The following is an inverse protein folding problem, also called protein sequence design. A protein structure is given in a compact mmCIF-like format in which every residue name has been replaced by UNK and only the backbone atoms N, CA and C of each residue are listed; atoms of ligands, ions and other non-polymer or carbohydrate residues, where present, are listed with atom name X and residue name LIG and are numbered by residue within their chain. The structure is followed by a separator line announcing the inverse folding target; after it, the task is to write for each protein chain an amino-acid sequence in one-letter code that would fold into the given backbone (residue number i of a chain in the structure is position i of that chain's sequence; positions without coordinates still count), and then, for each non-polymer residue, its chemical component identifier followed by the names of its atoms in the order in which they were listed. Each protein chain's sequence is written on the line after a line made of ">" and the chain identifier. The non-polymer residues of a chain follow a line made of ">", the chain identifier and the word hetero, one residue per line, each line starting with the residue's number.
data_IF_952746847710
#
_entry.id   IF_952746847710
#
_cell.length_a   1.000
_cell.length_b   1.000
_cell.length_c   1.000
_cell.angle_alpha   90.00
_cell.angle_beta   90.00
_cell.angle_gamma   90.00
#
_symmetry.space_group_name_H-M   'P 1'
#
loop_
_entity.id
_entity.type
_entity.pdbx_description
1 polymer ?
#
# COMPACT_ATOMS: atom_id res chain seq x y z
N UNK A 1 -1.95 -30.59 -2.46
CA UNK A 1 -1.85 -30.70 -3.87
C UNK A 1 -3.40 -29.75 -4.38
N UNK A 2 -4.48 -30.17 -3.59
CA UNK A 2 -5.80 -29.23 -3.97
C UNK A 2 -5.88 -27.75 -3.87
N UNK A 3 -5.13 -27.27 -2.47
CA UNK A 3 -4.78 -26.12 -2.10
C UNK A 3 -4.61 -25.03 -3.33
N UNK A 4 -2.79 -25.93 -3.67
CA UNK A 4 -2.49 -25.05 -4.87
C UNK A 4 -3.45 -24.66 -6.33
N UNK A 5 -4.36 -26.00 -6.38
CA UNK A 5 -4.96 -25.41 -7.66
C UNK A 5 -5.91 -24.56 -7.18
N UNK A 6 -6.72 -24.19 -6.31
CA UNK A 6 -7.49 -23.06 -5.41
C UNK A 6 -6.66 -21.69 -5.91
N UNK A 7 -4.94 -21.71 -5.43
CA UNK A 7 -4.24 -20.49 -5.87
C UNK A 7 -4.26 -20.08 -7.33
N UNK A 8 -4.15 -21.18 -7.99
CA UNK A 8 -3.70 -21.01 -9.58
C UNK A 8 -4.95 -20.36 -10.07
N UNK A 9 -6.41 -21.23 -9.88
CA UNK A 9 -7.45 -20.30 -10.44
C UNK A 9 -7.31 -19.24 -10.27
N UNK A 10 -7.38 -18.75 -8.63
CA UNK A 10 -7.89 -17.32 -7.95
C UNK A 10 -6.61 -16.48 -8.87
N UNK A 11 -5.72 -16.68 -9.25
CA UNK A 11 -4.50 -15.59 -10.04
C UNK A 11 -5.05 -15.98 -11.61
N UNK A 12 -5.39 -16.44 -12.00
CA UNK A 12 -6.24 -16.59 -13.48
C UNK A 12 -7.27 -15.59 -13.07
N UNK A 13 -8.55 -15.72 -12.35
CA UNK A 13 -9.74 -15.22 -12.42
C UNK A 13 -8.99 -13.86 -11.91
N UNK A 14 -8.04 -13.15 -10.79
CA UNK A 14 -7.20 -11.94 -10.87
C UNK A 14 -6.60 -11.51 -12.35
N UNK A 15 -5.81 -12.12 -12.77
CA UNK A 15 -5.60 -11.28 -14.02
C UNK A 15 -6.55 -11.00 -15.04
N UNK A 16 -7.75 -11.82 -15.47
CA UNK A 16 -8.57 -12.00 -16.29
C UNK A 16 -9.62 -10.81 -15.41
N UNK A 17 -10.01 -10.75 -14.83
CA UNK A 17 -10.87 -9.52 -14.05
C UNK A 17 -10.09 -8.13 -14.39
N UNK A 18 -8.52 -8.28 -14.40
CA UNK A 18 -7.63 -6.70 -14.02
C UNK A 18 -7.89 -6.48 -15.35
N UNK A 19 -7.83 -7.38 -16.49
CA UNK A 19 -7.75 -7.16 -17.69
C UNK A 19 -9.38 -6.48 -18.20
N UNK A 20 -9.85 -7.05 -17.74
CA UNK A 20 -11.34 -6.63 -17.55
C UNK A 20 -11.89 -5.56 -17.65
N UNK A 21 -11.54 -4.93 -16.42
CA UNK A 21 -12.16 -3.86 -15.48
C UNK A 21 -10.83 -2.11 -15.62
N UNK A 22 -9.51 -2.72 -16.38
CA UNK A 22 -8.36 -2.01 -16.46
C UNK A 22 -7.60 -1.96 -17.71
N UNK A 23 -7.85 -1.79 -18.65
CA UNK A 23 -7.47 -2.54 -20.04
C UNK A 23 -6.05 -1.22 -20.15
N UNK A 24 -6.17 -0.15 -19.69
CA UNK A 24 -5.18 0.53 -19.88
C UNK A 24 -4.38 0.57 -18.84
N UNK A 25 -3.90 -0.21 -18.15
CA UNK A 25 -3.46 -0.03 -17.20
C UNK A 25 -1.98 -1.43 -17.72
N UNK A 26 -1.04 -1.06 -16.74
CA UNK A 26 0.36 -1.72 -17.42
C UNK A 26 0.20 -3.35 -16.84
N UNK A 27 0.31 -4.30 -18.14
CA UNK A 27 0.01 -5.78 -17.95
C UNK A 27 1.30 -6.50 -17.25
N UNK A 28 2.25 -5.73 -17.76
CA UNK A 28 3.51 -6.12 -16.72
C UNK A 28 3.86 -6.34 -15.58
N UNK A 29 2.98 -4.96 -14.97
CA UNK A 29 3.23 -4.57 -13.61
C UNK A 29 2.53 -5.91 -12.56
N UNK A 30 0.95 -5.95 -13.30
CA UNK A 30 -0.02 -7.34 -12.74
C UNK A 30 1.08 -8.54 -13.06
N UNK A 31 1.54 -8.77 -14.22
CA UNK A 31 2.14 -10.16 -14.29
C UNK A 31 3.27 -10.33 -13.39
N UNK A 32 4.23 -9.67 -12.76
CA UNK A 32 5.39 -9.59 -11.96
C UNK A 32 4.29 -9.84 -10.27
N UNK A 33 3.59 -9.09 -10.16
CA UNK A 33 3.04 -9.14 -9.32
C UNK A 33 1.84 -10.40 -8.76
N UNK A 34 1.68 -10.91 -9.91
CA UNK A 34 1.28 -12.32 -9.65
C UNK A 34 2.25 -13.20 -9.36
N UNK A 35 3.18 -13.45 -10.41
CA UNK A 35 4.20 -14.28 -9.93
C UNK A 35 5.08 -14.23 -8.66
N UNK A 36 5.20 -12.95 -8.28
CA UNK A 36 5.69 -12.60 -7.10
C UNK A 36 4.70 -13.78 -5.64
N UNK A 37 3.04 -13.47 -5.78
CA UNK A 37 2.65 -13.67 -5.29
C UNK A 37 2.59 -15.47 -5.13
N UNK A 38 2.43 -16.13 -6.26
CA UNK A 38 2.71 -17.46 -6.70
C UNK A 38 3.99 -18.10 -5.91
N UNK A 39 4.83 -17.59 -5.79
CA UNK A 39 6.38 -18.06 -5.22
C UNK A 39 5.71 -17.43 -4.29
N UNK A 40 5.53 -16.78 -3.37
CA UNK A 40 5.31 -16.21 -2.35
C UNK A 40 4.08 -17.23 -1.59
N UNK A 41 3.35 -17.60 -1.95
CA UNK A 41 2.67 -19.07 -1.26
C UNK A 41 2.84 -20.21 -1.35
N UNK A 42 3.81 -20.52 -2.51
CA UNK A 42 4.23 -21.55 -2.48
C UNK A 42 5.49 -21.83 -1.50
N UNK A 43 6.33 -20.85 -0.84
CA UNK A 43 7.15 -20.62 -0.08
C UNK A 43 6.64 -20.75 1.44
N UNK A 44 5.57 -20.32 1.90
CA UNK A 44 4.76 -20.10 2.85
C UNK A 44 3.74 -21.83 3.28
N UNK A 45 3.42 -22.17 2.21
CA UNK A 45 2.87 -23.50 2.45
C UNK A 45 3.66 -24.21 2.57
N UNK A 46 4.68 -24.45 1.94
CA UNK A 46 6.06 -25.75 2.36
C UNK A 46 6.32 -24.90 3.89
N UNK A 47 6.29 -23.60 4.62
CA UNK A 47 7.07 -23.62 5.95
C UNK A 47 6.12 -24.08 6.81
N UNK A 48 4.39 -23.23 6.58
CA UNK A 48 3.51 -23.48 7.89
C UNK A 48 2.19 -23.22 6.82
N UNK A 49 1.77 -24.80 6.38
CA UNK A 49 -0.14 -24.28 6.13
C UNK A 49 -0.85 -23.44 6.17
N UNK A 50 -1.17 -23.43 7.88
CA UNK A 50 -2.02 -22.49 8.42
C UNK A 50 -1.54 -21.35 8.26
N UNK A 51 -0.77 -21.04 8.15
CA UNK A 51 -0.35 -19.56 7.64
C UNK A 51 -0.77 -18.76 6.32
N UNK A 52 -0.27 -20.21 5.30
CA UNK A 52 -0.43 -19.85 3.93
C UNK A 52 -1.99 -19.78 3.89
N UNK A 53 -3.24 -20.02 4.63
CA UNK A 53 -4.39 -20.33 4.24
C UNK A 53 -4.56 -18.71 4.89
N UNK A 54 -4.19 -18.29 5.96
CA UNK A 54 -4.81 -16.79 6.25
C UNK A 54 -3.94 -16.03 5.46
N UNK A 55 -2.66 -16.49 5.00
CA UNK A 55 -1.78 -15.26 3.57
C UNK A 55 -3.25 -15.08 2.44
N UNK A 56 -3.81 -16.25 2.03
CA UNK A 56 -4.44 -16.47 0.87
C UNK A 56 -6.01 -15.71 1.62
N UNK A 57 -6.29 -15.96 2.44
CA UNK A 57 -7.46 -14.79 2.35
C UNK A 57 -7.46 -13.63 3.00
N UNK A 58 -6.16 -13.00 3.43
CA UNK A 58 -5.91 -11.68 3.36
C UNK A 58 -5.54 -11.34 1.58
N UNK A 59 -4.57 -12.10 0.92
CA UNK A 59 -5.00 -11.54 -0.12
C UNK A 59 -6.13 -11.45 -1.34
N UNK A 60 -6.91 -12.09 -0.99
CA UNK A 60 -8.32 -12.71 -1.72
C UNK A 60 -9.25 -10.90 -0.81
N UNK A 61 -9.21 -11.20 0.16
CA UNK A 61 -9.65 -9.59 0.74
C UNK A 61 -8.56 -8.34 0.34
N UNK A 62 -7.42 -8.19 0.18
CA UNK A 62 -6.58 -7.06 -0.72
C UNK A 62 -6.83 -6.97 -2.45
N UNK A 63 -7.23 -7.80 -3.10
CA UNK A 63 -7.73 -7.66 -4.40
C UNK A 63 -9.32 -7.19 -4.02
N UNK A 64 -9.90 -7.73 -3.38
CA UNK A 64 -11.17 -7.03 -3.63
C UNK A 64 -11.38 -5.22 -3.29
N UNK A 65 -10.27 -5.42 -2.59
CA UNK A 65 -9.94 -3.64 -2.16
C UNK A 65 -9.04 -3.04 -2.86
N UNK A 66 -8.31 -3.37 -3.29
CA UNK A 66 -7.49 -3.18 -4.91
C UNK A 66 -8.37 -2.51 -6.04
N UNK A 67 -9.75 -3.65 -6.80
CA UNK A 67 -10.41 -2.99 -6.98
C UNK A 67 -11.54 -1.86 -6.75
N UNK A 68 -11.61 -1.96 -5.88
CA UNK A 68 -13.19 -1.33 -4.98
C UNK A 68 -12.09 0.21 -4.57
N UNK A 69 -11.08 0.66 -4.95
CA UNK A 69 -10.09 1.97 -4.21
C UNK A 69 -10.55 2.99 -5.51
N UNK A 70 -10.14 2.14 -7.18
CA UNK A 70 -9.51 3.19 -8.30
C UNK A 70 -11.23 3.82 -8.92
N UNK A 71 -12.28 2.35 -8.38
CA UNK A 71 -13.91 3.43 -8.42
C UNK A 71 -13.81 3.95 -7.50
N UNK A 72 -13.79 4.27 -6.67
CA UNK A 72 -14.30 4.94 -4.93
C UNK A 72 -13.85 6.53 -5.72
N UNK A 73 -12.16 6.04 -6.29
CA UNK A 73 -11.74 7.25 -6.41
C UNK A 73 -12.18 8.33 -7.70
N UNK A 74 -12.80 7.02 -8.78
CA UNK A 74 -13.52 7.82 -10.08
C UNK A 74 -15.04 8.28 -9.80
N UNK A 75 -15.57 7.79 -8.95
CA UNK A 75 -16.66 7.91 -8.59
C UNK A 75 -17.16 8.97 -7.29
N UNK A 76 -16.38 9.66 -6.59
CA UNK A 76 -15.95 10.32 -5.68
C UNK A 76 -15.17 11.58 -5.75
N UNK A 77 -15.93 12.91 -6.70
CA UNK A 77 -14.57 13.61 -6.91
C UNK A 77 -14.45 14.74 -5.71
N UNK A 78 -14.87 14.06 -4.51
CA UNK A 78 -14.15 15.20 -3.27
C UNK A 78 -13.21 14.28 -3.01
N UNK A 79 -12.49 13.20 -2.80
CA UNK A 79 -11.05 12.88 -2.98
C UNK A 79 -10.23 13.45 -3.12
N UNK A 80 -10.57 13.86 -4.48
CA UNK A 80 -9.29 14.66 -4.89
C UNK A 80 -8.77 15.91 -4.53
N UNK A 81 -10.02 16.91 -4.07
CA UNK A 81 -9.67 17.66 -3.24
C UNK A 81 -9.21 17.62 -1.97
N UNK A 82 -9.24 16.68 -1.17
CA UNK A 82 -8.72 16.29 0.48
C UNK A 82 -7.08 16.65 0.72
N UNK A 83 -6.30 17.15 -0.42
CA UNK A 83 -5.13 16.67 -0.11
C UNK A 83 -4.73 17.04 0.81
N UNK A 84 -5.06 18.35 1.76
CA UNK A 84 -4.59 18.27 3.00
C UNK A 84 -4.66 17.59 4.67
N UNK A 85 -6.02 16.63 3.95
CA UNK A 85 -6.66 15.73 5.08
C UNK A 85 -5.57 14.70 4.72
N UNK A 86 -5.04 14.06 3.38
CA UNK A 86 -4.41 13.20 3.38
C UNK A 86 -2.94 13.36 3.85
N UNK A 87 -2.27 14.50 3.65
CA UNK A 87 -1.10 14.76 4.29
C UNK A 87 -0.83 14.74 5.92
N UNK A 88 -2.30 15.68 6.73
CA UNK A 88 -2.30 15.45 8.38
C UNK A 88 -2.48 14.09 8.78
N UNK A 89 -3.43 13.14 7.77
CA UNK A 89 -3.83 11.90 8.13
C UNK A 89 -2.02 10.77 8.35
N UNK A 90 -1.49 11.52 7.25
CA UNK A 90 -0.21 10.27 6.95
C UNK A 90 0.79 10.73 8.20
N UNK A 91 0.83 11.86 8.21
CA UNK A 91 1.76 12.22 9.22
C UNK A 91 1.57 11.51 10.96
N UNK A 92 0.12 12.12 11.33
CA UNK A 92 -0.42 11.63 12.72
C UNK A 92 0.14 10.14 12.27
N UNK A 93 -0.54 9.60 11.41
CA UNK A 93 -0.15 7.81 11.37
C UNK A 93 1.24 7.29 11.58
N UNK A 94 2.06 8.67 10.64
CA UNK A 94 3.60 7.97 11.21
C UNK A 94 4.39 8.59 12.76
N UNK A 95 3.83 9.83 13.02
CA UNK A 95 4.00 9.99 14.28
C UNK A 95 3.46 8.93 15.53
N UNK A 96 2.18 8.70 15.14
CA UNK A 96 1.97 7.13 16.06
C UNK A 96 3.01 6.41 16.45
N UNK A 97 3.69 6.01 14.96
CA UNK A 97 4.42 4.93 14.77
C UNK A 97 5.82 5.34 15.61
N UNK A 98 6.16 6.32 15.99
CA UNK A 98 7.07 6.59 16.54
C UNK A 98 6.94 6.54 17.96
N UNK A 99 6.06 6.26 18.93
CA UNK A 99 5.81 6.31 19.66
C UNK A 99 4.99 4.96 20.08
N UNK A 100 5.05 4.02 19.21
CA UNK A 100 4.97 2.63 19.29
C UNK A 100 6.22 1.98 19.86
N UNK A 101 5.97 0.56 20.26
CA UNK A 101 6.98 -0.20 20.64
C UNK A 101 7.71 -0.73 19.29
N UNK A 102 8.80 -0.62 19.69
CA UNK A 102 9.96 -0.92 19.09
C UNK A 102 10.13 -2.92 18.98
N UNK A 103 10.13 -3.19 17.75
CA UNK A 103 10.16 -5.00 17.32
C UNK A 103 11.08 -4.65 16.85
N UNK A 104 12.59 -5.72 16.96
CA UNK A 104 13.65 -5.75 16.52
C UNK A 104 14.46 -4.46 16.16
N UNK A 105 14.03 -3.52 17.29
CA UNK A 105 15.15 -2.13 16.93
C UNK A 105 14.00 -1.40 16.25
N UNK A 106 13.15 -1.51 15.38
CA UNK A 106 12.52 -0.65 14.70
C UNK A 106 11.34 -0.18 15.07
N UNK A 107 10.80 0.67 14.96
CA UNK A 107 9.46 1.16 15.19
C UNK A 107 8.38 0.98 14.11
N UNK A 108 8.43 0.03 13.67
CA UNK A 108 7.45 -0.75 12.48
C UNK A 108 5.80 -0.92 12.48
N UNK A 109 5.28 -1.95 13.31
CA UNK A 109 4.43 -2.44 13.65
C UNK A 109 3.55 -1.84 14.97
N UNK A 110 2.38 -1.52 15.00
CA UNK A 110 1.63 -1.13 16.46
C UNK A 110 0.87 -2.74 15.89
N UNK A 111 0.52 -3.33 17.63
CA UNK A 111 0.29 -4.82 17.47
C UNK A 111 -1.24 -4.07 18.68
N UNK A 112 -2.53 -4.26 17.80
CA UNK A 112 -3.41 -4.35 18.12
C UNK A 112 -3.99 -5.75 18.52
N UNK A 113 -4.03 -6.15 19.81
CA UNK A 113 -4.01 -7.93 19.84
C UNK A 113 -3.71 -9.24 19.11
N UNK A 114 -3.66 -10.01 18.16
CA UNK A 114 -3.64 -10.89 17.43
C UNK A 114 -3.09 -10.67 16.22
N UNK A 115 -3.34 -9.52 15.56
CA UNK A 115 -2.59 -8.62 14.78
C UNK A 115 -1.87 -7.42 14.93
N UNK A 116 -0.18 -7.49 13.87
CA UNK A 116 0.81 -6.68 13.76
C UNK A 116 -0.08 -5.83 12.37
N UNK A 117 -0.35 -4.57 12.57
CA UNK A 117 -0.85 -3.70 11.35
C UNK A 117 0.70 -2.45 11.52
N UNK A 118 1.15 -2.70 10.23
CA UNK A 118 2.11 -1.88 9.53
C UNK A 118 1.85 -0.26 9.42
N UNK A 119 1.63 1.01 9.95
CA UNK A 119 0.77 1.96 9.33
C UNK A 119 1.37 2.15 8.34
N UNK A 120 2.64 2.00 8.07
CA UNK A 120 3.42 3.07 7.03
C UNK A 120 3.35 2.62 5.66
N UNK A 121 2.60 1.21 5.55
CA UNK A 121 1.63 0.54 4.39
C UNK A 121 0.63 1.58 3.76
N UNK A 122 -0.14 1.90 4.87
CA UNK A 122 -1.21 2.52 4.66
C UNK A 122 -1.15 4.27 4.36
N UNK A 123 0.00 4.83 4.92
CA UNK A 123 0.62 6.19 4.83
C UNK A 123 1.19 6.07 3.54
N UNK A 124 1.74 4.73 2.63
CA UNK A 124 2.31 4.93 1.05
C UNK A 124 0.52 5.44 0.35
N UNK A 125 -0.45 4.84 0.73
CA UNK A 125 -1.44 4.91 0.17
C UNK A 125 -2.35 6.52 0.22
N UNK A 126 -1.94 6.94 1.32
CA UNK A 126 -2.28 8.02 1.45
C UNK A 126 -1.40 9.46 1.13
N UNK A 127 -0.04 9.04 0.98
CA UNK A 127 0.97 9.94 0.61
C UNK A 127 1.19 10.23 -0.85
N UNK A 128 0.24 9.42 -1.64
CA UNK A 128 -0.31 9.32 -2.84
C UNK A 128 -0.82 9.73 -3.42
N UNK A 129 -2.03 9.85 -2.53
CA UNK A 129 -3.38 10.57 -2.78
C UNK A 129 -3.13 12.25 -2.33
N UNK A 130 -2.05 12.42 -1.29
CA UNK A 130 -1.96 13.77 -1.19
C UNK A 130 -0.78 14.31 -2.34
N UNK A 131 -0.13 13.67 -3.04
CA UNK A 131 0.76 14.46 -3.80
C UNK A 131 0.32 14.46 -5.38
N UNK A 132 -0.68 13.47 -5.46
CA UNK A 132 -1.92 13.27 -6.76
C UNK A 132 -2.66 14.46 -6.64
N UNK A 133 -3.62 14.70 -4.86
CA UNK A 133 -4.80 15.64 -5.13
C UNK A 133 -3.59 17.29 -4.94
N UNK A 134 -2.98 17.64 -4.88
CA UNK A 134 -1.76 18.44 -5.00
C UNK A 134 -1.73 19.26 -5.93
N UNK A 135 -1.05 18.35 -6.94
CA UNK A 135 -0.85 18.87 -8.30
C UNK A 135 -2.09 18.41 -9.21
N UNK A 136 -2.89 18.11 -8.48
CA UNK A 136 -4.40 18.47 -9.82
C UNK A 136 -4.79 20.10 -9.67
N UNK A 137 -4.58 20.28 -8.71
CA UNK A 137 -5.50 21.92 -8.11
C UNK A 137 -3.93 23.07 -9.67
N UNK A 138 -2.70 23.16 -9.13
CA UNK A 138 -2.28 23.71 -9.66
C UNK A 138 -0.95 23.08 -9.78
N UNK A 139 0.09 23.80 -10.80
CA UNK A 139 1.27 23.09 -11.06
C UNK A 139 2.15 24.24 -10.83
N UNK A 140 1.86 25.44 -9.91
CA UNK A 140 2.79 26.73 -9.62
C UNK A 140 4.07 26.13 -8.71
N UNK A 141 5.06 27.00 -9.12
CA UNK A 141 6.13 27.03 -8.04
C UNK A 141 6.43 26.85 -6.81
N UNK A 142 5.31 27.94 -6.23
CA UNK A 142 5.13 28.39 -4.43
C UNK A 142 4.08 26.57 -4.10
N UNK A 143 3.20 26.10 -4.87
CA UNK A 143 3.13 24.37 -4.79
C UNK A 143 3.83 23.43 -4.33
N UNK A 144 4.45 23.55 -5.42
CA UNK A 144 5.82 22.49 -5.95
C UNK A 144 6.69 22.85 -4.75
N UNK A 145 6.88 23.84 -4.25
CA UNK A 145 7.83 23.87 -2.74
C UNK A 145 6.58 23.35 -1.77
N UNK A 146 5.65 23.79 -1.63
CA UNK A 146 5.28 22.96 -0.54
C UNK A 146 4.81 21.75 -0.33
N UNK A 147 4.55 20.93 -1.35
CA UNK A 147 4.30 19.64 -1.41
C UNK A 147 5.38 18.65 -1.04
N UNK A 148 6.85 19.15 -1.93
CA UNK A 148 8.07 18.88 -1.39
C UNK A 148 8.42 19.14 0.08
N UNK A 149 8.08 20.33 0.45
CA UNK A 149 8.71 20.15 2.16
C UNK A 149 7.74 19.04 2.75
N UNK A 150 6.78 19.30 2.65
CA UNK A 150 5.54 18.02 3.12
C UNK A 150 6.24 16.47 3.42
N UNK A 151 6.30 16.18 1.68
CA UNK A 151 7.09 15.10 1.24
C UNK A 151 8.18 14.75 2.03
N UNK A 152 9.06 15.69 2.13
CA UNK A 152 10.49 15.71 2.75
C UNK A 152 10.03 15.08 4.27
N UNK A 153 9.10 15.71 4.71
CA UNK A 153 8.68 15.64 6.99
C UNK A 153 7.93 14.15 6.53
N UNK A 154 7.47 13.80 5.84
CA UNK A 154 7.35 12.45 5.67
C UNK A 154 8.48 10.75 5.25
N UNK A 155 9.55 11.83 4.76
CA UNK A 155 10.51 10.95 4.36
C UNK A 155 11.10 10.75 5.68
N UNK A 156 11.99 12.20 6.77
CA UNK A 156 12.32 12.12 7.51
C UNK A 156 12.12 11.39 8.80
N UNK A 157 10.36 11.37 8.62
CA UNK A 157 9.80 10.70 9.79
C UNK A 157 9.96 9.33 9.83
N UNK A 158 10.39 8.96 8.38
CA UNK A 158 10.55 7.31 8.23
C UNK A 158 11.72 6.87 8.51
N UNK A 159 12.80 7.55 8.39
CA UNK A 159 14.15 7.48 8.58
C UNK A 159 14.38 7.30 10.11
N UNK A 160 13.80 8.34 10.89
CA UNK A 160 13.91 7.98 12.12
C UNK A 160 13.03 6.90 12.43
N UNK A 161 12.05 6.46 12.09
CA UNK A 161 11.57 5.33 12.66
C UNK A 161 12.33 3.96 11.83
N UNK A 162 13.65 4.37 11.60
CA UNK A 162 14.53 3.11 11.23
C UNK A 162 13.89 2.21 9.67
N UNK A 163 12.84 2.69 9.35
CA UNK A 163 12.23 2.10 7.81
C UNK A 163 12.34 2.61 7.23
N UNK A 164 13.96 2.53 6.23
CA UNK A 164 14.92 3.21 4.94
C UNK A 164 13.91 2.41 3.70
N UNK A 165 13.48 1.08 3.71
CA UNK A 165 12.99 1.19 2.65
C UNK A 165 11.39 1.52 2.34
N UNK A 166 10.32 1.75 3.13
CA UNK A 166 9.88 2.91 3.35
C UNK A 166 10.21 4.45 2.49
N UNK A 167 10.84 4.88 3.37
CA UNK A 167 11.31 6.13 2.92
C UNK A 167 12.74 5.94 1.30
N UNK A 168 12.99 5.63 0.49
CA UNK A 168 13.03 5.41 -0.30
C UNK A 168 12.04 5.16 -1.23
N UNK A 169 10.98 4.71 -0.98
CA UNK A 169 9.64 4.78 -1.69
C UNK A 169 9.33 6.13 -1.74
N UNK A 170 9.06 6.27 -0.55
CA UNK A 170 8.03 8.01 -0.64
C UNK A 170 9.51 9.28 -1.33
N UNK A 171 10.64 8.91 -1.26
CA UNK A 171 11.69 9.33 -1.90
C UNK A 171 11.26 9.70 -3.27
N UNK A 172 11.07 8.35 -3.81
CA UNK A 172 11.21 8.13 -5.69
C UNK A 172 10.01 8.53 -5.63
N UNK A 173 8.59 8.52 -5.31
CA UNK A 173 7.14 9.30 -5.55
C UNK A 173 7.62 10.49 -5.54
#
# INVERSE_FOLDING_TARGET
>A
IGFYFVQLIYLIIFIAFYYILYPKASRLLVNNMCMLMSVGFIMIARLNFDKCVKQFVIAVLGTVIMFLVPWLIKSVKSFRNFGWIYCISGLVLLCAVLLGNKVYGANLTLSIGAFSVQPAEFVKILYVMFVASMFNKSTTFKQTCIVTVFAALHVIILVLSTDLGAALIFFVV
#
